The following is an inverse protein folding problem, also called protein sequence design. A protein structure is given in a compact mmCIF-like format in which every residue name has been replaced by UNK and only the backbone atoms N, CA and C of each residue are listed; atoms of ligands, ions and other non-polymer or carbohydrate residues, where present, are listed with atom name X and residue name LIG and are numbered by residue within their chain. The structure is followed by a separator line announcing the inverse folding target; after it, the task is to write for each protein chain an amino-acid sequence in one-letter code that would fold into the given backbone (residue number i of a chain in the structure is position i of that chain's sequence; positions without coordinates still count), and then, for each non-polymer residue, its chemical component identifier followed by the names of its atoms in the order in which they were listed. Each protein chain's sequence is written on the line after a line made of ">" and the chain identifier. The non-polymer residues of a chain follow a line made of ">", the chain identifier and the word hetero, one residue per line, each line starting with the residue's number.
data_IF_876963341892
#
_entry.id   IF_876963341892
#
_cell.length_a   1.000
_cell.length_b   1.000
_cell.length_c   1.000
_cell.angle_alpha   90.00
_cell.angle_beta   90.00
_cell.angle_gamma   90.00
#
_symmetry.space_group_name_H-M   'P 1'
#
loop_
_entity.id
_entity.type
_entity.pdbx_description
1 polymer ?
#
# COMPACT_ATOMS: atom_id res chain seq x y z
N UNK A 1 -1.51 -1.38 28.53
CA UNK A 1 -2.74 -0.41 28.83
C UNK A 1 -2.93 0.50 30.60
N UNK A 2 -2.95 1.18 30.18
CA UNK A 2 -2.93 1.97 31.54
C UNK A 2 -4.32 2.08 32.47
N UNK A 3 -4.03 1.18 33.67
CA UNK A 3 -5.90 1.15 34.27
C UNK A 3 -6.72 2.16 34.25
N UNK A 4 -6.19 3.46 34.66
CA UNK A 4 -6.86 4.41 34.45
C UNK A 4 -8.01 4.41 33.56
N UNK A 5 -7.77 4.07 32.34
CA UNK A 5 -8.44 4.69 31.01
C UNK A 5 -9.28 3.20 30.87
N UNK A 6 -9.64 2.08 31.35
CA UNK A 6 -10.93 1.43 31.60
C UNK A 6 -12.29 1.40 31.59
N UNK A 7 -12.28 2.75 32.54
CA UNK A 7 -13.66 3.43 32.48
C UNK A 7 -13.93 4.09 31.13
N UNK A 8 -14.93 3.80 30.29
CA UNK A 8 -14.69 4.60 29.25
C UNK A 8 -15.43 6.74 29.58
N UNK A 9 -15.95 6.93 30.61
CA UNK A 9 -15.93 8.22 31.19
C UNK A 9 -14.73 8.47 31.80
N UNK A 10 -13.63 7.86 32.51
CA UNK A 10 -11.91 8.95 32.76
C UNK A 10 -11.88 8.68 31.09
N UNK A 11 -11.84 7.71 30.59
CA UNK A 11 -11.11 7.81 29.04
C UNK A 11 -11.41 9.01 28.37
N UNK A 12 -12.78 9.06 28.17
CA UNK A 12 -13.65 10.21 26.64
C UNK A 12 -12.79 11.76 27.61
N UNK A 13 -13.19 11.83 29.33
CA UNK A 13 -12.62 13.00 29.47
C UNK A 13 -11.07 13.62 30.01
N UNK A 14 -10.09 12.47 29.30
CA UNK A 14 -8.59 12.52 29.52
C UNK A 14 -8.31 13.23 27.78
N UNK A 15 -7.24 14.10 27.95
CA UNK A 15 -6.55 14.28 26.25
C UNK A 15 -7.15 13.34 25.48
N UNK A 16 -6.37 12.30 25.65
CA UNK A 16 -6.10 11.46 24.84
C UNK A 16 -8.11 10.92 24.47
N UNK A 17 -8.37 10.60 25.21
CA UNK A 17 -9.87 10.09 24.66
C UNK A 17 -10.77 11.67 23.75
N UNK A 18 -10.39 12.94 23.84
CA UNK A 18 -11.01 14.03 23.56
C UNK A 18 -10.54 13.74 22.22
N UNK A 19 -9.52 13.67 22.06
CA UNK A 19 -8.55 13.64 20.51
C UNK A 19 -9.33 12.43 20.23
N UNK A 20 -9.12 11.48 20.70
CA UNK A 20 -10.05 10.29 19.44
C UNK A 20 -11.29 10.69 19.34
N UNK A 21 -12.01 11.10 20.17
CA UNK A 21 -13.64 11.55 19.62
C UNK A 21 -13.27 12.69 18.67
N UNK A 22 -12.85 13.67 18.93
CA UNK A 22 -12.33 14.74 17.47
C UNK A 22 -12.48 13.93 16.37
N UNK A 23 -10.88 13.28 16.24
CA UNK A 23 -10.78 12.51 15.13
C UNK A 23 -11.92 11.26 14.56
N UNK A 24 -12.27 10.86 15.28
CA UNK A 24 -13.51 9.89 15.09
C UNK A 24 -14.53 10.55 14.23
N UNK A 25 -15.29 11.76 14.92
CA UNK A 25 -16.21 12.87 14.23
C UNK A 25 -15.46 13.05 12.70
N UNK A 26 -14.38 13.48 12.79
CA UNK A 26 -13.53 13.86 11.65
C UNK A 26 -13.61 12.48 10.39
N UNK A 27 -13.44 11.51 10.57
CA UNK A 27 -13.25 10.24 10.03
C UNK A 27 -14.57 9.99 9.35
N UNK A 28 -15.65 9.85 10.08
CA UNK A 28 -17.03 9.77 10.14
C UNK A 28 -17.99 10.91 9.04
N UNK A 29 -17.03 12.46 9.34
CA UNK A 29 -17.59 13.27 8.52
C UNK A 29 -17.13 12.99 6.85
N UNK A 30 -15.79 12.25 6.80
CA UNK A 30 -15.66 12.19 5.78
C UNK A 30 -16.37 11.42 4.21
N UNK A 31 -16.19 10.11 5.52
CA UNK A 31 -17.14 8.74 5.33
C UNK A 31 -18.57 8.75 4.74
N UNK A 32 -19.32 10.28 5.71
CA UNK A 32 -20.52 10.55 5.54
C UNK A 32 -20.67 11.38 3.86
N UNK A 33 -19.56 12.07 4.09
CA UNK A 33 -19.47 13.12 2.68
C UNK A 33 -19.03 12.02 1.34
N UNK A 34 -18.24 10.88 1.53
CA UNK A 34 -18.21 9.99 -0.08
C UNK A 34 -19.68 9.62 0.19
N UNK A 35 -20.06 9.07 0.91
CA UNK A 35 -21.76 8.45 0.56
C UNK A 35 -22.86 8.89 0.12
N UNK A 36 -22.32 10.22 0.84
CA UNK A 36 -24.23 11.12 0.51
C UNK A 36 -23.43 11.77 -1.23
N UNK A 37 -22.23 12.16 -1.31
CA UNK A 37 -22.12 11.87 -2.53
C UNK A 37 -22.44 11.13 -3.63
N UNK A 38 -21.85 9.76 -3.70
CA UNK A 38 -21.99 8.66 -4.48
C UNK A 38 -23.99 8.58 -4.36
N UNK A 39 -24.53 8.61 -3.43
CA UNK A 39 -26.06 8.53 -3.30
C UNK A 39 -26.05 9.00 -4.21
N UNK A 40 -26.15 10.57 -4.32
CA UNK A 40 -26.73 11.64 -5.18
C UNK A 40 -26.66 11.15 -6.78
N UNK A 41 -24.65 11.28 -7.14
CA UNK A 41 -25.49 10.27 -8.22
C UNK A 41 -25.60 9.14 -8.81
N UNK A 42 -26.14 8.39 -7.83
CA UNK A 42 -26.67 6.78 -8.26
C UNK A 42 -28.24 7.69 -8.40
N UNK A 43 -28.78 8.70 -7.65
CA UNK A 43 -30.36 8.97 -7.31
C UNK A 43 -30.61 9.49 -8.92
N UNK A 44 -29.37 10.47 -9.26
CA UNK A 44 -29.78 11.83 -10.51
C UNK A 44 -29.45 10.75 -11.76
N UNK A 45 -28.17 10.18 -12.02
CA UNK A 45 -28.17 8.93 -13.31
C UNK A 45 -29.07 8.39 -13.85
N UNK A 46 -30.78 7.94 -13.04
CA UNK A 46 -31.01 7.09 -14.02
C UNK A 46 -31.12 6.10 -13.76
N UNK A 47 -29.60 5.12 -13.74
CA UNK A 47 -29.17 4.52 -14.14
C UNK A 47 -30.39 2.78 -13.06
N UNK A 48 -31.30 2.88 -13.71
CA UNK A 48 -31.71 1.00 -13.96
C UNK A 48 -30.63 0.61 -13.61
N UNK A 49 -30.61 -0.28 -12.40
CA UNK A 49 -29.97 -1.26 -12.23
C UNK A 49 -30.68 -2.71 -12.45
N UNK A 50 -30.02 -3.63 -13.79
CA UNK A 50 -30.32 -4.38 -14.60
C UNK A 50 -29.59 -5.74 -13.40
N UNK A 51 -30.25 -6.58 -12.85
CA UNK A 51 -30.01 -7.83 -12.36
C UNK A 51 -30.33 -9.13 -13.50
N UNK A 52 -29.20 -9.84 -13.64
CA UNK A 52 -29.05 -10.90 -14.79
C UNK A 52 -29.05 -12.26 -14.46
N UNK A 53 -30.05 -13.09 -14.29
CA UNK A 53 -29.09 -14.65 -13.79
C UNK A 53 -29.07 -15.27 -14.39
N UNK A 54 -27.56 -16.15 -13.81
CA UNK A 54 -26.78 -16.80 -15.43
C UNK A 54 -27.67 -18.09 -14.91
N UNK A 55 -27.35 -19.19 -15.99
CA UNK A 55 -27.77 -20.37 -16.17
C UNK A 55 -27.45 -21.46 -14.87
N UNK A 56 -26.43 -21.20 -14.08
CA UNK A 56 -26.14 -22.49 -13.16
C UNK A 56 -26.47 -21.60 -11.68
N UNK A 57 -27.18 -20.72 -11.16
CA UNK A 57 -27.45 -20.37 -9.90
C UNK A 57 -26.48 -19.86 -9.08
N UNK A 58 -24.85 -19.76 -9.86
CA UNK A 58 -23.89 -18.93 -9.21
C UNK A 58 -24.07 -17.41 -8.67
N UNK A 59 -24.17 -16.41 -7.65
CA UNK A 59 -24.27 -15.26 -8.03
C UNK A 59 -23.58 -14.35 -8.60
N UNK A 60 -23.42 -14.00 -10.07
CA UNK A 60 -21.86 -13.35 -10.93
C UNK A 60 -22.62 -11.70 -10.36
N UNK A 61 -21.45 -10.75 -10.34
CA UNK A 61 -21.07 -9.51 -10.38
C UNK A 61 -22.32 -8.63 -10.92
N UNK A 62 -22.89 -7.83 -9.98
CA UNK A 62 -23.28 -7.12 -10.01
C UNK A 62 -22.51 -5.88 -11.34
N UNK A 63 -23.27 -5.72 -12.54
CA UNK A 63 -22.46 -4.69 -13.54
C UNK A 63 -23.25 -3.42 -13.68
N UNK A 64 -22.69 -1.92 -14.13
CA UNK A 64 -23.66 -0.63 -14.15
C UNK A 64 -24.00 -1.15 -15.90
N UNK A 65 -24.93 -0.38 -16.07
CA UNK A 65 -25.53 -0.07 -17.29
C UNK A 65 -24.73 0.23 -19.00
N UNK A 66 -23.48 -0.04 -18.21
CA UNK A 66 -22.35 0.29 -19.32
C UNK A 66 -21.67 -1.36 -19.53
N UNK A 67 -22.02 -2.88 -18.66
CA UNK A 67 -21.24 -3.56 -18.79
C UNK A 67 -20.09 -3.77 -17.73
N UNK A 68 -19.86 -2.34 -16.67
CA UNK A 68 -18.71 -3.05 -15.72
C UNK A 68 -19.22 -3.01 -14.56
N UNK A 69 -18.16 -3.53 -14.28
CA UNK A 69 -18.63 -4.83 -12.56
C UNK A 69 -18.31 -3.07 -11.88
N UNK A 70 -19.85 -3.33 -10.63
CA UNK A 70 -19.95 -1.75 -9.70
C UNK A 70 -19.01 -1.81 -8.62
N UNK A 71 -18.50 -0.76 -8.81
CA UNK A 71 -17.68 -0.70 -7.40
C UNK A 71 -18.09 -0.54 -5.81
N UNK A 72 -17.44 -1.28 -5.16
CA UNK A 72 -18.46 -1.63 -3.49
C UNK A 72 -19.24 -0.95 -3.33
N UNK A 73 -19.22 0.22 -3.51
CA UNK A 73 -20.26 1.26 -2.37
C UNK A 73 -21.63 1.59 -3.59
N UNK A 74 -21.17 1.09 -4.74
CA UNK A 74 -22.27 1.07 -5.56
C UNK A 74 -22.98 -0.45 -5.34
N UNK A 75 -23.04 -1.70 -5.01
CA UNK A 75 -23.18 -2.37 -4.11
C UNK A 75 -23.90 -2.18 -3.03
N UNK A 76 -23.13 -1.54 -1.94
CA UNK A 76 -23.88 -1.34 -0.56
C UNK A 76 -25.24 -0.06 -1.09
N UNK A 77 -24.99 0.61 -1.75
CA UNK A 77 -26.46 2.12 -1.90
C UNK A 77 -27.49 1.11 -2.88
N UNK A 78 -27.22 0.30 -3.69
CA UNK A 78 -27.97 -0.58 -4.44
C UNK A 78 -28.76 -1.20 -3.33
N UNK A 79 -28.04 -1.93 -2.47
CA UNK A 79 -29.52 -2.08 -1.82
C UNK A 79 -29.66 -1.78 -0.36
N UNK A 80 -29.07 -0.74 -0.64
CA UNK A 80 -30.03 0.18 0.38
C UNK A 80 -31.33 0.79 -0.15
N UNK A 81 -31.32 0.91 -1.28
CA UNK A 81 -31.89 2.04 -1.78
C UNK A 81 -33.27 0.85 -3.02
N UNK A 82 -32.86 -0.13 -3.11
CA UNK A 82 -33.83 -0.68 -3.96
C UNK A 82 -33.88 -2.49 -3.34
N UNK A 83 -33.76 -2.51 -2.07
CA UNK A 83 -34.31 -3.81 -1.62
C UNK A 83 -35.55 -3.83 -1.04
N UNK A 84 -36.46 -4.90 -1.44
CA UNK A 84 -38.04 -4.87 -0.74
C UNK A 84 -38.05 -5.94 0.29
N UNK A 85 -37.04 -6.66 0.25
CA UNK A 85 -37.36 -7.84 1.35
C UNK A 85 -37.31 -7.20 2.91
N UNK A 86 -36.98 -5.88 3.11
CA UNK A 86 -37.75 -5.85 4.92
C UNK A 86 -36.70 -6.06 5.82
N UNK A 87 -34.99 -6.58 4.75
CA UNK A 87 -33.53 -6.89 5.64
C UNK A 87 -32.85 -5.43 4.93
N UNK A 88 -33.05 -3.86 4.87
CA UNK A 88 -32.22 -3.06 4.28
C UNK A 88 -31.13 -2.60 5.14
N UNK A 89 -30.12 -2.97 4.46
CA UNK A 89 -28.85 -2.20 5.01
C UNK A 89 -29.09 -0.59 5.73
N UNK A 90 -28.83 -0.15 7.02
CA UNK A 90 -28.93 1.21 7.65
C UNK A 90 -27.86 2.00 6.74
N UNK A 91 -27.99 3.07 6.58
CA UNK A 91 -26.93 3.99 6.09
C UNK A 91 -25.90 4.04 7.45
N UNK A 92 -25.90 4.08 8.70
CA UNK A 92 -25.13 3.86 9.35
C UNK A 92 -23.98 2.33 9.33
N UNK A 93 -25.06 1.39 8.70
CA UNK A 93 -24.25 0.04 8.88
C UNK A 93 -22.85 0.31 7.40
N UNK A 94 -23.96 0.78 6.03
CA UNK A 94 -23.48 1.28 5.15
C UNK A 94 -21.55 1.73 5.47
N UNK A 95 -22.00 2.84 6.77
CA UNK A 95 -20.75 3.72 6.65
C UNK A 95 -19.86 3.13 7.73
N UNK A 96 -20.00 2.32 8.68
CA UNK A 96 -19.20 0.96 9.24
C UNK A 96 -18.71 0.38 8.16
N UNK A 97 -19.00 -0.54 7.03
CA UNK A 97 -18.24 -0.75 6.01
C UNK A 97 -17.78 0.05 5.48
N UNK A 98 -18.11 1.26 4.70
CA UNK A 98 -16.59 2.20 4.22
C UNK A 98 -15.57 2.53 4.99
N UNK A 99 -16.19 2.91 6.28
CA UNK A 99 -15.08 3.20 7.18
C UNK A 99 -13.43 1.94 7.27
N UNK A 100 -14.37 0.80 7.70
CA UNK A 100 -13.53 -0.76 7.16
C UNK A 100 -12.50 -0.53 6.09
N UNK A 101 -13.16 -0.34 4.58
CA UNK A 101 -12.74 -0.63 3.96
C UNK A 101 -11.80 0.50 3.42
N UNK A 102 -11.92 1.50 3.42
CA UNK A 102 -11.40 3.22 3.78
C UNK A 102 -9.80 2.54 4.09
N UNK A 103 -10.06 2.32 5.28
CA UNK A 103 -9.04 1.94 5.99
C UNK A 103 -8.16 0.62 5.84
N UNK A 104 -8.65 -0.15 5.50
CA UNK A 104 -8.39 -1.57 5.75
C UNK A 104 -7.46 -1.43 4.53
N UNK A 105 -8.23 -0.81 3.09
CA UNK A 105 -7.75 -0.59 1.72
C UNK A 105 -6.34 0.24 1.00
N UNK A 106 -5.84 1.24 2.11
CA UNK A 106 -5.04 2.14 1.97
C UNK A 106 -3.65 2.06 2.49
N UNK A 107 -3.87 1.64 4.12
CA UNK A 107 -2.77 1.91 4.95
C UNK A 107 -1.93 0.53 4.72
N UNK A 108 -2.49 -0.64 4.41
CA UNK A 108 -1.80 -1.86 4.22
C UNK A 108 -1.03 -1.77 3.27
N UNK A 109 -1.52 -1.45 1.73
CA UNK A 109 -0.78 -1.44 0.43
C UNK A 109 0.11 -0.22 0.54
N UNK A 110 0.22 0.89 1.05
CA UNK A 110 1.11 2.23 0.92
C UNK A 110 1.80 1.57 2.26
N UNK A 111 2.19 1.16 3.47
CA UNK A 111 3.17 0.40 3.79
C UNK A 111 3.76 -0.84 3.19
N UNK A 112 3.09 -1.69 2.43
CA UNK A 112 3.57 -2.83 1.32
C UNK A 112 4.71 -2.21 0.56
N UNK A 113 3.85 -0.90 -0.12
CA UNK A 113 5.15 -0.38 -1.17
C UNK A 113 5.89 0.14 -0.99
N UNK A 114 6.05 1.11 0.24
CA UNK A 114 6.88 1.62 1.07
C UNK A 114 8.20 0.88 1.19
N UNK A 115 8.20 -0.28 1.96
CA UNK A 115 8.70 -1.43 2.63
C UNK A 115 9.34 -1.44 1.14
N UNK A 116 8.81 -2.14 -0.08
CA UNK A 116 9.30 -2.76 -1.26
C UNK A 116 10.13 -1.97 -1.59
N UNK A 117 9.88 -0.70 -2.38
CA UNK A 117 10.76 0.47 -2.86
C UNK A 117 12.18 0.54 -1.76
N UNK A 118 11.98 0.44 -0.38
CA UNK A 118 12.77 0.52 0.24
C UNK A 118 14.08 -0.65 -0.31
N UNK A 119 13.73 -1.55 -0.02
CA UNK A 119 14.42 -2.71 0.21
C UNK A 119 14.64 -2.86 -2.05
N UNK A 120 14.26 -2.56 -2.43
CA UNK A 120 14.74 -1.86 -4.13
C UNK A 120 15.59 -1.10 -4.22
N UNK A 121 15.65 -0.02 -3.38
CA UNK A 121 16.34 1.05 -3.35
C UNK A 121 18.26 0.15 -2.36
N UNK A 122 18.06 -1.31 -1.46
CA UNK A 122 19.23 -1.52 -1.02
C UNK A 122 19.61 -3.20 -2.47
N UNK A 123 18.85 -3.09 -2.92
CA UNK A 123 18.93 -4.48 -3.91
C UNK A 123 18.73 -4.18 -5.62
N UNK A 124 19.75 -3.64 -5.99
CA UNK A 124 19.76 -2.74 -8.25
C UNK A 124 19.51 -4.14 -8.75
N UNK A 125 20.62 -5.42 -7.89
CA UNK A 125 20.23 -6.17 -9.05
C UNK A 125 18.61 -6.79 -9.13
N UNK A 126 18.11 -7.23 -7.90
CA UNK A 126 16.61 -7.40 -7.82
C UNK A 126 15.67 -6.40 -8.66
N UNK A 127 16.21 -4.97 -8.65
CA UNK A 127 15.18 -4.09 -8.94
C UNK A 127 15.44 -3.90 -10.76
N UNK A 128 16.79 -4.21 -11.24
CA UNK A 128 16.91 -4.21 -12.51
C UNK A 128 16.36 -5.01 -12.84
N UNK A 129 15.73 -6.32 -12.80
CA UNK A 129 15.46 -7.90 -13.13
C UNK A 129 14.05 -7.53 -13.18
N UNK A 130 13.39 -6.92 -12.05
CA UNK A 130 12.08 -6.26 -11.90
C UNK A 130 12.17 -5.33 -12.99
N UNK A 131 12.67 -4.81 -13.48
CA UNK A 131 12.78 -3.80 -14.71
C UNK A 131 12.81 -4.10 -15.54
N UNK A 132 13.49 -5.05 -16.01
CA UNK A 132 13.80 -5.47 -17.06
C UNK A 132 12.23 -6.70 -17.81
N UNK A 133 11.59 -7.21 -16.33
CA UNK A 133 10.47 -7.79 -16.59
C UNK A 133 9.34 -6.80 -16.85
N UNK A 134 9.22 -5.49 -16.76
CA UNK A 134 8.22 -4.63 -16.37
C UNK A 134 8.55 -4.07 -17.82
N UNK A 135 9.59 -3.83 -18.61
CA UNK A 135 10.16 -2.77 -19.91
C UNK A 135 9.75 -4.11 -20.82
N UNK A 136 9.68 -5.33 -21.11
CA UNK A 136 9.47 -6.28 -21.94
C UNK A 136 7.84 -6.32 -21.90
N UNK A 137 7.21 -6.25 -20.64
CA UNK A 137 5.43 -6.58 -20.83
C UNK A 137 5.35 -5.13 -21.33
N UNK A 138 5.85 -4.18 -21.00
CA UNK A 138 5.45 -2.46 -21.40
C UNK A 138 5.47 -2.53 -23.34
N UNK A 139 6.74 -2.77 -23.58
CA UNK A 139 7.26 -3.15 -24.92
C UNK A 139 5.84 -4.07 -25.65
N UNK A 140 5.68 -5.09 -25.27
CA UNK A 140 4.46 -5.89 -25.68
C UNK A 140 3.03 -5.07 -26.05
N UNK A 141 2.80 -4.46 -25.32
CA UNK A 141 1.83 -3.72 -25.24
C UNK A 141 1.86 -2.82 -26.16
N UNK A 142 3.09 -1.96 -26.74
CA UNK A 142 3.30 -0.92 -27.98
C UNK A 142 3.28 -1.68 -28.91
N UNK A 143 4.00 -2.91 -29.49
CA UNK A 143 3.51 -3.47 -30.57
C UNK A 143 2.53 -4.11 -30.52
N UNK A 144 1.37 -4.26 -29.87
CA UNK A 144 -0.11 -4.63 -29.81
C UNK A 144 -0.56 -3.94 -30.29
N UNK A 145 -0.65 -2.76 -30.05
CA UNK A 145 -1.20 -1.29 -30.03
C UNK A 145 -0.95 -0.69 -31.69
N UNK A 146 0.59 -1.10 -32.09
CA UNK A 146 0.83 -0.75 -32.96
C UNK A 146 0.44 -1.49 -34.26
N UNK A 147 0.40 -2.82 -34.48
CA UNK A 147 -0.81 -3.72 -34.75
C UNK A 147 -1.71 -3.81 -35.08
N UNK A 148 -2.50 -3.31 -34.19
CA UNK A 148 -4.24 -2.76 -34.32
C UNK A 148 -4.12 -1.34 -34.87
N UNK A 149 -3.02 -0.69 -35.02
CA UNK A 149 -3.27 0.78 -35.86
C UNK A 149 -2.72 0.54 -37.19
N UNK A 150 -1.90 -1.02 -37.73
CA UNK A 150 -1.69 -0.99 -39.36
C UNK A 150 -2.62 -1.68 -39.55
N UNK A 151 -3.15 -2.95 -38.77
CA UNK A 151 -4.55 -3.57 -39.07
C UNK A 151 -5.59 -2.64 -39.23
N UNK A 152 -6.19 -1.47 -38.21
CA UNK A 152 -7.32 -1.06 -39.18
C UNK A 152 -7.28 0.46 -40.24
N UNK A 153 -5.75 0.71 -40.62
CA UNK A 153 -5.95 1.61 -41.57
C UNK A 153 -5.60 0.57 -42.87
N UNK A 154 -5.91 -0.67 -43.12
CA UNK A 154 -5.82 -1.48 -44.38
C UNK A 154 -7.29 -1.64 -44.56
N UNK A 155 -8.26 -1.74 -43.93
CA UNK A 155 -9.96 -1.90 -43.50
C UNK A 155 -10.41 -0.38 -44.21
N UNK A 156 -9.51 0.73 -44.29
CA UNK A 156 -10.32 2.04 -44.65
C UNK A 156 -10.04 1.99 -45.91
N UNK A 157 -9.36 1.38 -47.01
CA UNK A 157 -9.09 1.68 -48.58
C UNK A 157 -10.57 0.73 -49.12
N UNK A 158 -11.56 1.41 -49.22
CA UNK A 158 -12.73 1.41 -50.52
C UNK A 158 -13.37 2.36 -50.09
N UNK A 159 -13.33 2.90 -51.53
CA UNK A 159 -14.92 3.88 -52.15
C UNK A 159 -14.70 5.20 -51.80
N UNK A 160 -14.38 6.11 -52.94
CA UNK A 160 -14.90 7.03 -53.17
C UNK A 160 -15.61 8.44 -52.44
N UNK A 161 -15.31 9.26 -52.16
CA UNK A 161 -15.21 10.78 -52.57
C UNK A 161 -14.66 12.14 -52.58
N UNK A 162 -13.96 12.63 -53.60
CA UNK A 162 -13.49 14.24 -53.73
C UNK A 162 -15.02 14.96 -53.55
N UNK A 163 -14.72 15.53 -52.46
CA UNK A 163 -14.92 17.17 -52.39
C UNK A 163 -14.50 18.29 -51.70
N UNK A 164 -13.78 19.56 -51.63
CA UNK A 164 -13.35 20.40 -51.06
C UNK A 164 -14.23 21.27 -50.71
N UNK A 165 -14.63 21.76 -49.06
CA UNK A 165 -14.60 23.00 -48.99
C UNK A 165 -14.80 23.40 -46.74
N UNK A 166 -14.72 24.07 -46.55
CA UNK A 166 -15.21 25.41 -45.42
C UNK A 166 -14.64 24.11 -44.00
N UNK A 167 -13.76 24.56 -43.47
CA UNK A 167 -13.24 25.24 -41.90
C UNK A 167 -14.37 25.47 -41.20
N UNK A 168 -14.90 25.21 -40.65
CA UNK A 168 -15.64 25.79 -39.13
C UNK A 168 -14.72 25.12 -38.21
N UNK A 169 -13.77 25.37 -36.87
CA UNK A 169 -13.47 24.26 -35.55
C UNK A 169 -14.14 23.80 -35.40
N UNK A 170 -14.01 22.48 -34.88
CA UNK A 170 -14.45 21.34 -34.05
C UNK A 170 -12.68 21.39 -33.50
N UNK A 171 -13.08 22.06 -32.29
CA UNK A 171 -11.73 21.19 -31.44
C UNK A 171 -11.96 19.73 -31.14
N UNK A 172 -10.57 19.19 -32.12
CA UNK A 172 -10.09 17.84 -32.47
C UNK A 172 -10.77 17.13 -30.99
N UNK A 173 -10.46 16.09 -30.90
CA UNK A 173 -10.67 14.96 -30.05
C UNK A 173 -9.21 14.26 -30.06
N UNK A 174 -8.73 15.19 -30.69
CA UNK A 174 -6.99 14.35 -30.96
C UNK A 174 -5.96 14.37 -29.72
N UNK A 175 -6.50 14.59 -28.56
CA UNK A 175 -5.50 14.59 -27.11
C UNK A 175 -6.36 13.34 -26.03
N UNK A 176 -6.58 12.61 -26.53
CA UNK A 176 -6.91 11.21 -25.70
C UNK A 176 -5.63 10.50 -26.16
N UNK A 177 -4.53 11.06 -25.60
CA UNK A 177 -2.82 10.97 -25.60
C UNK A 177 -2.74 9.41 -25.48
N UNK A 178 -1.55 8.88 -25.86
CA UNK A 178 -1.12 7.30 -26.15
C UNK A 178 -0.54 6.82 -24.75
N UNK A 179 -1.70 6.58 -23.86
CA UNK A 179 -1.25 6.11 -22.74
C UNK A 179 -1.61 4.67 -22.92
N UNK A 180 0.03 4.03 -22.28
CA UNK A 180 0.14 2.91 -22.40
C UNK A 180 -0.50 2.44 -20.84
N UNK A 181 -1.63 1.67 -21.38
CA UNK A 181 -2.30 0.84 -20.53
C UNK A 181 -2.43 -0.59 -19.96
N UNK A 182 -1.72 -0.80 -18.83
CA UNK A 182 -1.62 -1.94 -18.15
C UNK A 182 -2.90 -2.95 -18.11
N UNK A 183 -3.31 -3.84 -19.17
CA UNK A 183 -4.41 -4.24 -18.95
C UNK A 183 -4.21 -5.85 -17.66
N UNK A 184 -5.31 -5.86 -16.99
CA UNK A 184 -5.40 -7.40 -15.92
C UNK A 184 -4.83 -8.57 -16.64
N UNK A 185 -4.18 -8.74 -17.75
CA UNK A 185 -3.74 -9.79 -18.53
C UNK A 185 -2.12 -9.86 -18.25
N UNK A 186 -1.67 -8.10 -18.64
CA UNK A 186 -0.55 -8.05 -18.77
C UNK A 186 -0.10 -7.88 -17.16
N UNK A 187 -0.83 -7.99 -15.97
CA UNK A 187 -0.43 -7.65 -14.91
C UNK A 187 -0.46 -8.86 -14.46
N UNK A 188 -0.95 -9.97 -14.74
CA UNK A 188 -0.98 -10.80 -14.74
C UNK A 188 0.04 -12.02 -15.17
N UNK A 189 1.06 -11.01 -15.97
CA UNK A 189 2.21 -11.80 -16.63
C UNK A 189 3.66 -11.06 -16.12
N UNK A 190 3.58 -10.61 -15.16
CA UNK A 190 4.10 -9.52 -14.11
C UNK A 190 5.03 -10.56 -13.12
N UNK A 191 5.43 -11.83 -13.19
CA UNK A 191 5.76 -13.01 -12.53
C UNK A 191 6.80 -12.65 -11.49
N UNK A 192 7.71 -12.18 -12.03
CA UNK A 192 9.06 -12.03 -10.64
C UNK A 192 8.79 -10.49 -10.23
N UNK A 193 7.88 -9.83 -10.94
CA UNK A 193 7.78 -8.58 -9.82
C UNK A 193 6.42 -9.13 -8.49
N UNK A 194 5.74 -10.03 -9.17
CA UNK A 194 5.01 -10.85 -8.40
C UNK A 194 5.97 -11.49 -7.06
N UNK A 195 6.94 -12.03 -7.22
CA UNK A 195 7.52 -12.69 -6.23
C UNK A 195 8.52 -11.78 -5.30
N UNK A 196 8.97 -10.64 -5.64
CA UNK A 196 9.53 -9.22 -5.28
C UNK A 196 8.18 -8.78 -4.59
N UNK A 197 6.92 -8.87 -4.29
CA UNK A 197 6.11 -8.18 -3.80
C UNK A 197 6.24 -9.18 -2.63
N UNK A 198 6.15 -10.49 -2.83
CA UNK A 198 5.72 -11.83 -2.06
C UNK A 198 6.96 -11.41 -0.86
N UNK A 199 8.15 -11.34 -1.49
CA UNK A 199 9.44 -11.45 -0.83
C UNK A 199 9.52 -9.79 0.64
N UNK A 200 8.99 -9.24 -0.77
CA UNK A 200 8.79 -7.89 0.90
C UNK A 200 7.35 -7.62 1.64
N UNK A 201 6.59 -8.36 1.72
CA UNK A 201 5.67 -8.77 1.95
C UNK A 201 6.06 -9.92 3.23
N UNK A 202 6.86 -10.91 2.99
CA UNK A 202 7.45 -11.56 4.00
C UNK A 202 7.93 -11.21 5.18
N UNK A 203 9.22 -10.09 4.41
CA UNK A 203 10.06 -9.37 5.00
C UNK A 203 9.47 -8.10 6.21
N UNK A 204 8.44 -7.87 5.68
CA UNK A 204 7.45 -6.58 6.11
C UNK A 204 6.31 -6.37 5.71
N UNK A 205 5.82 -7.83 6.50
CA UNK A 205 3.82 -8.23 6.53
C UNK A 205 2.77 -6.49 7.16
N UNK A 206 2.40 -6.23 5.97
CA UNK A 206 1.57 -4.60 6.55
C UNK A 206 0.63 -4.64 7.67
N UNK A 207 0.78 -5.90 8.27
CA UNK A 207 -0.20 -6.78 9.23
C UNK A 207 0.48 -7.65 9.93
N UNK A 208 1.53 -7.52 11.13
CA UNK A 208 2.58 -7.97 11.60
C UNK A 208 2.14 -9.38 12.73
N UNK A 209 0.95 -9.00 12.83
CA UNK A 209 0.01 -9.64 14.04
C UNK A 209 -1.23 -10.08 13.87
N UNK A 210 -2.16 -11.28 14.30
CA UNK A 210 -3.52 -11.11 14.02
C UNK A 210 -3.61 -11.68 15.15
N UNK A 211 -4.56 -11.44 16.25
CA UNK A 211 -5.49 -11.85 17.05
C UNK A 211 -6.54 -13.16 16.89
N UNK A 212 -6.84 -13.89 17.96
CA UNK A 212 -8.15 -14.64 17.58
C UNK A 212 -8.54 -14.48 19.48
N UNK A 213 -9.85 -15.18 19.46
CA UNK A 213 -10.43 -15.50 21.34
C UNK A 213 -11.08 -16.86 20.94
N UNK A 214 -10.17 -17.81 21.25
CA UNK A 214 -10.90 -18.98 21.74
C UNK A 214 -12.47 -19.51 22.03
N UNK A 215 -13.10 -20.09 21.07
CA UNK A 215 -14.46 -20.48 21.61
C UNK A 215 -14.98 -21.40 22.97
N UNK A 216 -13.66 -22.18 22.71
CA UNK A 216 -14.22 -23.70 23.22
C UNK A 216 -12.74 -23.92 23.60
N UNK A 217 -12.62 -25.05 24.23
CA UNK A 217 -10.96 -25.53 24.55
C UNK A 217 -10.28 -26.09 23.39
N UNK A 218 -9.13 -26.56 23.37
CA UNK A 218 -8.45 -26.61 21.79
C UNK A 218 -7.28 -27.06 22.52
N UNK A 219 -6.78 -27.46 21.30
CA UNK A 219 -4.93 -28.52 21.70
C UNK A 219 -4.34 -28.15 20.63
N UNK A 220 -3.34 -27.46 20.87
CA UNK A 220 -1.90 -26.41 20.10
C UNK A 220 -0.86 -27.53 20.64
N UNK A 221 -0.30 -28.07 19.44
CA UNK A 221 0.95 -28.70 19.80
C UNK A 221 1.25 -30.02 21.07
N UNK A 222 0.07 -30.77 21.00
CA UNK A 222 -0.34 -31.39 22.89
C UNK A 222 -0.47 -30.35 23.95
N UNK A 223 -0.64 -28.63 23.73
CA UNK A 223 -1.20 -28.12 24.64
C UNK A 223 -2.39 -27.45 24.62
N UNK A 224 -3.13 -27.81 25.90
CA UNK A 224 -4.28 -27.42 26.34
C UNK A 224 -4.53 -25.97 26.62
N UNK A 225 -5.32 -25.40 25.40
CA UNK A 225 -5.72 -23.99 25.44
C UNK A 225 -7.06 -23.93 26.12
N UNK A 226 -7.70 -23.49 26.89
CA UNK A 226 -8.99 -22.84 27.34
C UNK A 226 -9.59 -21.97 26.42
N UNK A 227 -10.57 -22.28 26.50
CA UNK A 227 -11.90 -21.43 26.06
C UNK A 227 -11.68 -20.16 26.57
N UNK A 228 -11.81 -19.21 25.49
CA UNK A 228 -11.31 -17.76 26.13
C UNK A 228 -10.53 -17.40 25.79
N UNK A 229 -9.60 -17.49 25.67
CA UNK A 229 -7.84 -17.32 25.75
C UNK A 229 -7.91 -16.29 24.35
N UNK A 230 -7.13 -15.51 24.62
CA UNK A 230 -6.35 -14.35 23.24
C UNK A 230 -5.18 -15.62 22.91
N UNK A 231 -5.36 -15.81 21.43
CA UNK A 231 -4.13 -16.89 20.66
C UNK A 231 -3.79 -15.09 19.76
N UNK A 232 -2.36 -14.52 19.83
CA UNK A 232 -1.77 -14.12 18.05
C UNK A 232 -0.88 -15.17 17.64
N UNK A 233 -1.20 -14.67 16.10
CA UNK A 233 -0.54 -15.55 15.33
C UNK A 233 0.42 -14.40 15.03
N UNK A 234 1.63 -14.52 15.11
CA UNK A 234 2.86 -13.67 15.06
C UNK A 234 3.30 -13.77 13.28
N UNK A 235 2.93 -12.95 12.50
CA UNK A 235 3.05 -13.37 11.12
C UNK A 235 4.49 -12.98 10.85
N UNK A 236 5.12 -11.81 11.21
CA UNK A 236 5.84 -11.30 11.32
C UNK A 236 7.06 -12.23 11.39
N UNK A 237 7.29 -13.12 12.85
CA UNK A 237 8.16 -14.31 12.88
C UNK A 237 7.65 -15.31 12.54
N UNK A 238 6.44 -15.65 12.08
CA UNK A 238 6.12 -16.80 11.67
C UNK A 238 7.02 -16.63 9.54
N UNK A 239 7.11 -15.96 9.18
CA UNK A 239 7.24 -15.32 7.74
C UNK A 239 9.09 -15.35 7.91
N UNK A 240 9.65 -15.75 9.24
CA UNK A 240 11.25 -15.56 9.62
C UNK A 240 11.38 -16.93 10.00
N UNK A 241 10.56 -18.01 9.97
CA UNK A 241 10.85 -19.52 10.46
C UNK A 241 12.32 -19.70 9.67
N UNK A 242 13.23 -20.43 10.25
CA UNK A 242 14.24 -20.82 9.28
C UNK A 242 14.87 -21.71 8.85
N UNK A 243 13.82 -23.04 9.02
CA UNK A 243 13.21 -24.20 8.79
C UNK A 243 12.52 -24.17 7.64
N UNK A 244 11.96 -22.95 7.13
CA UNK A 244 10.88 -22.81 6.21
C UNK A 244 11.96 -21.63 5.35
N UNK A 245 12.40 -21.08 5.94
CA UNK A 245 13.12 -19.51 5.08
C UNK A 245 14.41 -19.56 5.56
N UNK A 246 15.14 -20.57 4.87
CA UNK A 246 16.56 -20.35 4.99
C UNK A 246 17.07 -19.14 4.90
N UNK A 247 17.91 -18.54 5.34
CA UNK A 247 18.67 -17.29 5.64
C UNK A 247 17.33 -15.69 5.57
N UNK A 248 16.64 -16.06 6.86
CA UNK A 248 14.92 -16.15 7.00
C UNK A 248 14.95 -14.05 7.11
N UNK A 249 16.46 -13.46 6.93
CA UNK A 249 16.54 -11.65 6.74
C UNK A 249 16.97 -11.39 5.38
N UNK A 250 17.40 -12.58 4.69
CA UNK A 250 17.51 -12.47 3.03
C UNK A 250 17.08 -11.82 2.11
N UNK A 251 16.62 -10.99 1.16
CA UNK A 251 15.61 -10.18 0.31
C UNK A 251 15.89 -11.47 -0.66
N UNK A 252 15.17 -12.07 -1.18
CA UNK A 252 15.38 -13.32 -2.15
C UNK A 252 13.93 -13.38 -2.35
N UNK A 253 13.55 -12.62 -3.69
CA UNK A 253 12.19 -13.05 -4.55
C UNK A 253 11.96 -14.26 -5.06
N UNK A 254 13.24 -14.89 -5.29
CA UNK A 254 13.65 -16.43 -5.69
C UNK A 254 12.56 -17.74 -5.14
N UNK A 255 12.63 -17.34 -3.59
CA UNK A 255 11.60 -18.18 -3.13
C UNK A 255 10.59 -18.37 -3.27
N UNK A 256 9.71 -17.43 -3.81
CA UNK A 256 8.08 -16.89 -4.75
C UNK A 256 8.27 -17.07 -5.80
N UNK A 257 9.45 -18.35 -7.11
CA UNK A 257 9.49 -19.05 -8.10
C UNK A 257 8.22 -20.20 -7.75
N UNK A 258 8.06 -20.26 -9.06
CA UNK A 258 6.67 -21.65 -8.73
C UNK A 258 7.29 -23.06 -8.41
N UNK A 259 8.85 -23.20 -8.76
CA UNK A 259 9.89 -24.07 -8.58
C UNK A 259 10.12 -24.51 -7.34
N UNK A 260 9.89 -23.51 -6.63
CA UNK A 260 10.69 -23.28 -5.19
C UNK A 260 9.41 -22.91 -4.14
N UNK A 261 8.38 -22.56 -4.63
CA UNK A 261 7.08 -23.11 -3.74
C UNK A 261 6.31 -24.20 -3.48
N UNK A 262 6.81 -25.08 -4.86
CA UNK A 262 6.66 -26.29 -4.38
C UNK A 262 6.70 -27.29 -2.58
N UNK A 263 5.70 -27.87 -2.62
CA UNK A 263 5.51 -28.44 -0.98
C UNK A 263 6.06 -27.57 0.05
N UNK A 264 5.82 -26.16 0.11
CA UNK A 264 6.18 -25.17 1.13
C UNK A 264 4.32 -25.48 1.83
N UNK A 265 4.37 -25.58 2.99
CA UNK A 265 3.61 -25.31 3.69
C UNK A 265 2.10 -24.23 3.51
N UNK A 266 0.51 -24.78 3.17
CA UNK A 266 -0.13 -23.74 2.78
C UNK A 266 0.05 -21.84 3.82
N UNK A 267 0.04 -22.52 5.09
CA UNK A 267 0.44 -21.40 6.16
C UNK A 267 1.46 -21.00 6.76
N UNK A 268 2.73 -21.59 5.88
CA UNK A 268 3.93 -20.92 6.39
C UNK A 268 4.29 -19.65 5.46
N UNK A 269 3.21 -18.78 4.58
CA UNK A 269 3.26 -17.42 4.13
C UNK A 269 1.93 -16.91 4.22
N UNK A 270 1.42 -16.00 4.75
CA UNK A 270 -0.03 -15.68 4.74
C UNK A 270 0.13 -13.97 4.95
N UNK A 271 0.74 -13.40 4.46
CA UNK A 271 0.52 -11.94 4.86
C UNK A 271 -1.14 -11.65 4.27
N UNK A 272 -1.51 -12.53 3.93
CA UNK A 272 -3.21 -11.76 4.06
C UNK A 272 -3.84 -12.91 4.72
N UNK A 273 -3.34 -13.40 5.55
CA UNK A 273 -4.26 -14.36 6.16
C UNK A 273 -4.70 -15.52 5.69
N UNK A 274 -5.12 -15.91 5.97
CA UNK A 274 -5.79 -17.56 5.80
C UNK A 274 -7.20 -17.79 6.28
N UNK A 275 -7.86 -18.88 5.83
CA UNK A 275 -9.39 -19.36 6.06
C UNK A 275 -10.22 -18.46 5.32
N UNK A 276 -11.58 -19.08 6.44
CA UNK A 276 -12.73 -18.03 6.54
C UNK A 276 -12.99 -16.38 6.84
N UNK A 277 -11.82 -15.56 7.44
CA UNK A 277 -10.95 -14.48 7.86
C UNK A 277 -10.18 -14.22 7.05
N UNK A 278 -9.48 -14.51 5.52
CA UNK A 278 -8.73 -14.38 4.79
C UNK A 278 -9.03 -12.88 4.54
N UNK A 279 -7.85 -11.97 4.05
CA UNK A 279 -8.21 -10.59 3.48
C UNK A 279 -8.96 -10.72 2.13
N UNK A 280 -10.29 -10.05 2.19
CA UNK A 280 -11.18 -9.76 0.77
C UNK A 280 -10.55 -9.36 0.03
N UNK A 281 -9.92 -7.92 0.35
CA UNK A 281 -9.16 -7.30 -0.94
C UNK A 281 -8.02 -8.24 -0.91
N UNK A 282 -7.64 -9.07 -1.18
CA UNK A 282 -6.14 -9.55 -1.55
C UNK A 282 -5.76 -9.42 -2.75
N UNK A 283 -6.87 -9.63 -3.76
CA UNK A 283 -6.50 -9.75 -5.38
C UNK A 283 -6.49 -8.29 -5.54
N UNK A 284 -7.31 -7.60 -4.96
CA UNK A 284 -6.81 -5.88 -5.00
C UNK A 284 -5.80 -5.67 -5.24
N UNK A 285 -5.50 -5.57 -3.80
CA UNK A 285 -4.38 -5.36 -3.00
C UNK A 285 -2.97 -5.73 -4.46
N UNK A 286 -2.64 -6.91 -4.00
CA UNK A 286 -1.79 -7.68 -5.18
C UNK A 286 -1.65 -7.10 -6.85
N UNK A 287 -3.01 -6.75 -7.17
CA UNK A 287 -3.10 -6.13 -8.56
C UNK A 287 -2.59 -4.71 -8.83
N UNK A 288 -2.96 -3.53 -7.43
CA UNK A 288 -2.96 -2.17 -7.69
C UNK A 288 -1.25 -2.43 -7.33
N UNK A 289 -0.50 -2.97 -6.02
CA UNK A 289 0.82 -3.21 -6.18
C UNK A 289 1.58 -3.22 -7.47
N UNK A 290 1.56 -4.38 -8.09
CA UNK A 290 2.04 -4.39 -9.36
C UNK A 290 1.79 -3.33 -10.39
N UNK A 291 0.36 -2.68 -10.51
CA UNK A 291 0.16 -1.85 -11.42
C UNK A 291 1.48 -0.60 -11.10
N UNK A 292 1.42 -0.13 -9.64
CA UNK A 292 1.93 1.09 -9.41
C UNK A 292 3.56 0.76 -9.46
N UNK A 293 3.71 -0.75 -8.81
CA UNK A 293 5.42 -0.60 -8.61
C UNK A 293 5.58 -1.01 -10.24
N UNK A 294 5.28 -1.48 -11.51
CA UNK A 294 5.40 -1.50 -12.60
C UNK A 294 5.31 0.01 -13.56
N UNK A 295 4.62 0.65 -13.27
CA UNK A 295 4.73 2.13 -13.68
C UNK A 295 5.97 2.77 -13.02
N UNK A 296 6.79 2.20 -11.70
CA UNK A 296 7.51 3.19 -10.61
C UNK A 296 9.21 2.80 -11.46
N UNK A 297 8.80 1.17 -11.52
CA UNK A 297 9.97 0.74 -12.46
C UNK A 297 10.45 0.75 -13.93
N UNK A 298 9.42 1.23 -14.67
CA UNK A 298 9.34 1.73 -16.07
C UNK A 298 10.07 3.01 -16.21
N UNK A 299 9.53 3.99 -15.58
CA UNK A 299 10.51 5.52 -15.28
C UNK A 299 11.33 5.57 -14.61
N UNK A 300 11.36 5.00 -13.07
CA UNK A 300 12.43 5.24 -12.18
C UNK A 300 13.51 4.22 -11.63
N UNK A 301 14.60 4.60 -10.63
CA UNK A 301 15.30 3.55 -10.50
C UNK A 301 15.00 4.11 -8.93
N UNK A 302 15.33 3.89 -7.61
CA UNK A 302 15.31 3.68 -6.54
C UNK A 302 16.67 3.56 -6.00
N UNK A 303 17.25 4.07 -5.12
CA UNK A 303 18.53 3.84 -4.16
C UNK A 303 18.51 4.34 -2.90
N UNK A 304 18.33 3.29 -1.85
CA UNK A 304 17.68 3.80 -0.42
C UNK A 304 19.20 4.24 0.01
N UNK A 305 18.91 5.57 0.73
CA UNK A 305 20.02 6.57 1.67
C UNK A 305 19.68 5.95 3.06
N UNK A 306 18.83 5.18 3.46
CA UNK A 306 18.98 4.59 4.71
C UNK A 306 19.78 3.37 4.70
N UNK A 307 20.65 2.96 5.37
CA UNK A 307 21.18 1.72 5.97
C UNK A 307 19.70 0.78 6.53
N UNK A 308 19.19 -0.56 5.83
CA UNK A 308 18.25 -1.38 6.23
C UNK A 308 17.90 -1.32 7.67
N UNK A 309 19.98 -1.86 8.58
CA UNK A 309 19.33 -2.11 10.19
C UNK A 309 19.55 -1.11 10.94
N UNK A 310 20.13 0.40 10.69
CA UNK A 310 19.18 1.57 11.28
C UNK A 310 17.84 2.20 11.36
N UNK A 311 16.72 1.20 10.43
CA UNK A 311 15.37 1.16 10.40
C UNK A 311 14.64 0.61 11.73
N UNK A 312 14.10 1.20 12.40
CA UNK A 312 13.32 0.98 13.56
C UNK A 312 11.92 1.00 12.57
N UNK A 313 11.40 -0.07 12.77
CA UNK A 313 9.74 -0.47 12.51
C UNK A 313 8.98 -0.54 14.06
N UNK A 314 8.11 0.38 13.92
CA UNK A 314 6.68 0.04 14.89
C UNK A 314 5.43 -1.28 14.82
N UNK A 315 5.39 -1.61 15.06
CA UNK A 315 4.27 -3.23 15.25
C UNK A 315 3.09 -2.18 15.88
N UNK A 316 2.15 -1.54 15.10
CA UNK A 316 1.13 -0.84 15.43
C UNK A 316 0.08 -1.41 14.98
N UNK A 317 -1.07 -1.41 14.26
CA UNK A 317 -1.91 -1.60 13.73
C UNK A 317 -1.69 -2.28 11.89
N UNK A 318 -1.06 -1.59 11.90
CA UNK A 318 0.68 -1.58 10.09
C UNK A 318 1.71 -1.17 10.74
N UNK A 319 2.78 -2.40 9.83
CA UNK A 319 3.97 -1.97 10.16
C UNK A 319 4.53 -1.07 9.49
N UNK A 320 5.03 -0.26 10.37
CA UNK A 320 5.17 0.93 9.65
C UNK A 320 6.75 1.67 10.47
N UNK A 321 7.64 2.50 8.93
CA UNK A 321 8.95 2.98 9.81
C UNK A 321 8.72 4.18 10.65
N UNK A 322 9.35 3.52 11.94
CA UNK A 322 9.15 4.62 12.86
C UNK A 322 9.69 6.52 12.05
N UNK A 323 11.00 6.74 11.39
CA UNK A 323 10.99 7.58 10.91
C UNK A 323 10.93 7.10 8.96
N UNK A 324 10.28 8.72 8.46
CA UNK A 324 10.39 8.23 7.03
C UNK A 324 11.51 7.75 6.15
N UNK A 325 11.30 6.78 5.24
CA UNK A 325 12.10 6.14 4.45
C UNK A 325 12.74 6.87 3.37
N UNK A 326 14.04 7.19 3.62
CA UNK A 326 14.83 8.18 2.15
C UNK A 326 15.11 7.36 1.76
N UNK A 327 14.76 7.71 0.27
CA UNK A 327 15.41 6.94 -1.31
C UNK A 327 15.62 8.65 -2.16
N UNK A 328 17.02 8.27 -2.68
CA UNK A 328 17.21 8.98 -4.28
C UNK A 328 16.49 8.02 -5.25
N UNK A 329 15.88 9.25 -6.14
CA UNK A 329 15.03 8.85 -7.42
C UNK A 329 15.89 9.40 -8.33
N UNK A 330 15.79 8.20 -9.34
CA UNK A 330 16.45 8.69 -10.85
C UNK A 330 15.74 8.23 -12.03
N UNK A 331 15.48 8.76 -12.72
CA UNK A 331 14.55 8.52 -13.96
C UNK A 331 15.44 7.57 -14.48
N UNK A 332 14.85 6.71 -15.11
CA UNK A 332 15.14 5.43 -16.40
C UNK A 332 14.58 5.96 -17.80
N UNK A 333 15.75 6.13 -18.49
CA UNK A 333 15.40 7.28 -19.68
C UNK A 333 15.58 5.44 -20.93
N UNK A 334 14.70 5.44 -21.63
CA UNK A 334 13.71 4.60 -22.61
C UNK A 334 15.83 3.96 -23.35
N UNK A 335 16.47 5.57 -23.89
CA UNK A 335 17.48 5.23 -24.65
C UNK A 335 18.35 4.27 -23.96
N UNK A 336 18.65 4.65 -22.87
CA UNK A 336 19.59 3.89 -21.87
C UNK A 336 20.15 2.47 -21.74
N UNK A 337 18.78 1.46 -21.60
CA UNK A 337 17.94 0.72 -21.40
C UNK A 337 18.74 -0.31 -22.49
N UNK A 338 18.72 0.19 -23.96
CA UNK A 338 19.12 -0.77 -25.15
C UNK A 338 20.93 0.08 -25.63
N UNK A 339 21.30 0.64 -24.63
CA UNK A 339 22.72 0.92 -24.87
C UNK A 339 23.95 -0.23 -24.16
N UNK A 340 23.21 -1.13 -23.05
CA UNK A 340 23.90 -1.60 -22.09
C UNK A 340 24.31 -3.12 -23.26
N UNK A 341 23.65 -3.45 -24.67
CA UNK A 341 24.33 -4.57 -25.55
C UNK A 341 24.89 -3.54 -26.32
N UNK A 342 25.44 -2.54 -26.67
CA UNK A 342 26.83 -1.65 -27.05
C UNK A 342 27.96 -1.34 -26.15
N UNK A 343 27.75 -0.91 -25.38
CA UNK A 343 28.84 -0.19 -24.82
C UNK A 343 29.88 -0.49 -23.68
N UNK A 344 30.51 -1.61 -24.42
CA UNK A 344 32.25 -2.31 -23.48
C UNK A 344 33.26 -1.19 -23.98
N UNK A 345 32.31 -0.10 -25.19
CA UNK A 345 33.63 0.38 -25.75
C UNK A 345 32.91 2.35 -25.54
N UNK A 346 33.32 2.64 -24.22
CA UNK A 346 33.87 4.51 -24.18
C UNK A 346 33.19 4.83 -23.04
N UNK A 347 34.22 5.41 -22.34
CA UNK A 347 33.87 6.48 -21.63
C UNK A 347 33.19 7.92 -21.40
N UNK A 348 32.29 8.45 -20.79
CA UNK A 348 32.39 9.64 -20.40
C UNK A 348 31.16 10.12 -19.60
N UNK A 349 31.47 10.98 -18.98
CA UNK A 349 30.55 11.53 -17.51
C UNK A 349 29.10 11.74 -18.42
N UNK A 350 28.15 12.02 -17.47
CA UNK A 350 27.17 13.25 -17.13
C UNK A 350 26.73 13.11 -15.80
N UNK A 351 26.31 14.25 -15.52
CA UNK A 351 25.57 14.18 -13.96
C UNK A 351 24.01 14.03 -14.27
N UNK A 352 23.72 13.17 -13.67
CA UNK A 352 22.06 13.29 -13.92
C UNK A 352 22.05 13.84 -11.98
N UNK A 353 20.95 14.44 -11.72
CA UNK A 353 20.44 15.46 -10.74
C UNK A 353 19.24 14.63 -10.19
N UNK A 354 19.98 13.58 -8.95
CA UNK A 354 18.68 12.80 -8.63
C UNK A 354 18.09 13.68 -7.31
N UNK A 355 16.43 13.66 -7.80
CA UNK A 355 15.53 14.25 -6.83
C UNK A 355 15.47 13.54 -5.51
N UNK A 356 15.99 13.96 -4.49
CA UNK A 356 15.51 12.63 -3.10
C UNK A 356 13.78 13.25 -2.72
N UNK A 357 13.08 12.23 -2.73
CA UNK A 357 11.82 12.43 -2.28
C UNK A 357 11.90 11.12 -1.01
N UNK A 358 11.36 12.30 -0.16
CA UNK A 358 10.71 11.89 1.08
C UNK A 358 9.65 10.87 1.19
N UNK A 359 9.33 9.79 1.13
CA UNK A 359 7.82 8.91 1.06
C UNK A 359 7.62 9.65 2.53
N UNK A 360 6.56 10.38 2.87
CA UNK A 360 5.55 10.61 3.53
C UNK A 360 4.14 10.66 3.72
N UNK A 361 4.26 9.27 3.82
CA UNK A 361 2.64 9.35 4.29
C UNK A 361 2.04 10.53 5.81
N UNK A 362 1.19 11.53 4.98
CA UNK A 362 0.74 12.26 5.76
C UNK A 362 -0.07 12.47 5.94
N UNK A 363 -0.20 11.38 7.72
CA UNK A 363 -1.63 12.02 8.06
C UNK A 363 -2.09 13.12 8.23
N UNK A 364 -3.25 13.62 7.91
CA UNK A 364 -3.62 14.83 7.53
C UNK A 364 -3.95 15.14 9.08
N UNK A 365 -3.29 15.87 9.49
CA UNK A 365 -3.62 16.72 10.69
C UNK A 365 -3.26 18.24 10.11
N UNK A 366 -4.62 18.67 9.90
CA UNK A 366 -4.64 20.00 9.58
C UNK A 366 -4.64 20.69 10.93
N UNK A 367 -3.44 21.56 11.28
CA UNK A 367 -2.79 22.89 11.97
C UNK A 367 -3.20 23.86 11.35
N UNK A 368 -3.86 25.05 11.22
CA UNK A 368 -4.25 26.31 10.62
C UNK A 368 -4.27 27.00 11.63
N UNK A 369 -2.83 27.62 11.65
CA UNK A 369 -2.11 28.75 12.72
C UNK A 369 -3.02 30.31 11.88
N UNK A 370 -3.94 30.70 11.50
CA UNK A 370 -3.95 32.20 11.84
C UNK A 370 -3.29 32.79 12.92
N UNK A 371 -2.23 33.55 12.58
CA UNK A 371 -1.46 34.56 13.94
C UNK A 371 -2.52 36.17 13.53
N UNK A 372 -2.29 36.57 14.74
CA UNK A 372 -2.08 38.25 14.23
C UNK A 372 -0.74 39.07 14.99
N UNK A 373 -0.91 39.56 14.05
CA UNK A 373 0.57 40.76 14.03
C UNK A 373 0.60 41.79 15.31
N UNK A 374 1.89 41.79 15.36
CA UNK A 374 2.73 43.25 16.02
C UNK A 374 2.60 43.44 17.23
N UNK A 375 3.42 43.53 18.33
CA UNK A 375 3.88 45.05 18.79
C UNK A 375 5.53 44.37 19.16
N UNK A 376 6.31 45.97 18.63
CA UNK A 376 7.86 45.82 19.14
C UNK A 376 8.00 46.33 20.96
N UNK A 377 8.59 45.77 21.38
CA UNK A 377 9.47 46.90 22.07
C UNK A 377 10.79 46.67 22.16
N UNK A 378 12.18 47.32 21.86
CA UNK A 378 13.57 47.10 22.58
C UNK A 378 13.84 46.85 24.04
N UNK A 379 15.27 46.40 24.15
CA UNK A 379 16.00 46.97 25.31
C UNK A 379 17.08 45.64 25.24
N UNK A 380 17.72 45.80 24.99
CA UNK A 380 19.29 45.29 25.28
C UNK A 380 19.69 45.42 26.84
N UNK A 381 21.33 44.89 26.78
CA UNK A 381 22.18 45.39 28.05
C UNK A 381 22.07 43.87 28.94
N UNK A 382 23.23 43.29 28.97
CA UNK A 382 24.11 42.83 30.25
C UNK A 382 24.72 41.92 30.25
N UNK A 383 26.17 41.82 30.22
CA UNK A 383 27.33 40.56 30.32
C UNK A 383 27.02 40.89 32.12
N UNK A 384 27.38 39.68 32.35
CA UNK A 384 28.85 39.63 33.71
C UNK A 384 29.35 37.76 33.90
N UNK A 385 30.07 37.42 34.10
CA UNK A 385 30.35 36.21 34.91
C UNK A 385 30.05 35.96 35.85
N UNK A 386 30.50 35.14 36.55
CA UNK A 386 30.72 34.65 38.04
C UNK A 386 31.10 33.35 38.08
N UNK A 387 32.32 32.88 38.30
CA UNK A 387 32.90 31.62 38.76
C UNK A 387 32.60 30.97 40.24
N UNK A 388 32.99 30.10 40.56
CA UNK A 388 33.17 29.28 41.83
C UNK A 388 31.78 28.53 42.08
N UNK A 389 32.30 26.86 42.43
CA UNK A 389 33.68 26.47 43.37
C UNK A 389 33.24 24.76 42.90
N UNK A 390 34.31 24.31 42.66
CA UNK A 390 34.16 22.85 42.99
C UNK A 390 33.73 22.51 44.29
N UNK A 391 33.56 21.13 44.39
CA UNK A 391 33.64 20.20 45.83
C UNK A 391 33.66 18.80 45.25
N UNK A 392 34.79 17.90 45.35
CA UNK A 392 34.71 16.35 44.65
C UNK A 392 33.92 16.10 45.53
N UNK A 393 33.42 14.57 45.22
CA UNK A 393 33.67 13.31 45.96
C UNK A 393 33.98 12.09 45.45
N UNK A 394 34.92 11.46 45.57
CA UNK A 394 35.18 10.32 44.55
C UNK A 394 35.19 8.95 45.63
N UNK A 395 34.56 8.25 45.42
CA UNK A 395 34.13 6.78 46.13
C UNK A 395 32.67 6.13 44.88
N UNK A 396 32.86 4.85 44.88
CA UNK A 396 33.60 3.26 44.90
C UNK A 396 33.34 2.73 43.52
N UNK A 397 34.54 1.65 42.49
CA UNK A 397 34.59 1.34 41.74
C UNK A 397 34.97 0.04 42.23
N UNK A 398 34.16 -0.82 42.33
CA UNK A 398 34.20 -2.73 42.24
C UNK A 398 33.05 -3.41 42.28
N UNK A 399 33.08 -4.25 41.40
CA UNK A 399 32.43 -5.81 41.95
C UNK A 399 31.27 -6.10 41.55
N UNK A 400 30.88 -6.42 40.00
CA UNK A 400 30.40 -7.45 39.55
C UNK A 400 30.21 -8.17 38.43
N UNK A 401 31.32 -8.40 37.57
CA UNK A 401 30.62 -9.31 36.25
C UNK A 401 30.25 -10.77 36.97
N UNK A 402 29.14 -11.19 36.65
CA UNK A 402 28.67 -12.58 36.67
C UNK A 402 27.15 -12.33 36.36
N UNK A 403 26.47 -13.23 35.69
CA UNK A 403 25.74 -14.27 35.21
C UNK A 403 25.32 -14.21 33.49
N UNK A 404 25.75 -14.65 32.87
CA UNK A 404 25.29 -15.36 32.11
C UNK A 404 24.54 -16.62 32.51
N UNK A 405 23.76 -17.11 32.30
CA UNK A 405 22.92 -18.54 32.06
C UNK A 405 21.98 -18.93 32.79
N UNK A 406 21.31 -19.29 31.95
CA UNK A 406 19.95 -20.61 32.71
C UNK A 406 18.49 -19.40 32.85
N UNK A 407 17.60 -19.24 31.74
CA UNK A 407 16.33 -20.25 32.06
C UNK A 407 15.84 -19.96 30.80
N UNK A 408 15.32 -21.14 30.39
CA UNK A 408 13.47 -22.05 29.58
C UNK A 408 12.85 -20.69 28.81
#
# INVERSE_FOLDING_TARGET
>A
MQPQYWSDQIYYRSESGQKFSMNLVKLHEFTRNVIRNRKEQLLNSNKTIRYRPNANGDAEIEQDGNGHRKAFLDILLDHHINSDDGETMTEEDIREEVDTFMFEGHDTTAMALSWILFMFGHHPEIQARAAAEVDSVFDDIIDDNDHQRQSNSYDSINDYDFHPSSSSNRMNNDDFDDQIILTLDKIKSLKYLECCIKEGLRLFPSVPFIGRRSHEDLTLNGHHVPKGTIIFVYIYMLHRDPDIFPDPEKFNPDRFLQENSVGRHPFAFVPFSAGPRNCIGQRFAMSELKVVLAYLLRYFRFVSIDERDKIFAMMEMVYRPKSPLRLRVYERRKAEVFEHHQQQQQQQSSSSHGITIELLLKSTTTTNSSGPNSLTDDLGVGSQSGQSSQRSDQSDNQSQKSLQNDLI
#
